data_IF_971630601337
#
_entry.id   IF_971630601337
#
_cell.length_a   1.000
_cell.length_b   1.000
_cell.length_c   1.000
_cell.angle_alpha   90.00
_cell.angle_beta   90.00
_cell.angle_gamma   90.00
#
_symmetry.space_group_name_H-M   'P 1'
#
loop_
_entity.id
_entity.type
_entity.pdbx_description
1 polymer ?
#
# COMPACT_ATOMS: atom_id res chain seq x y z
N UNK A 1 -57.08 9.58 5.03
CA UNK A 1 -55.36 9.94 4.04
C UNK A 1 -54.56 9.77 5.15
N UNK A 2 -53.60 8.92 4.18
CA UNK A 2 -52.60 8.11 4.80
C UNK A 2 -51.10 9.04 5.56
N UNK A 3 -51.00 8.41 7.05
CA UNK A 3 -49.78 9.25 7.74
C UNK A 3 -49.17 8.00 7.32
N UNK A 4 -47.51 8.34 6.29
CA UNK A 4 -46.18 7.63 6.63
C UNK A 4 -45.49 8.01 7.14
N UNK A 5 -44.98 8.00 8.23
CA UNK A 5 -43.49 8.56 8.72
C UNK A 5 -42.46 7.64 8.00
N UNK A 6 -41.49 8.44 7.47
CA UNK A 6 -40.42 7.55 7.39
C UNK A 6 -39.46 7.98 7.80
N UNK A 7 -38.86 6.90 8.57
CA UNK A 7 -37.57 6.95 9.43
C UNK A 7 -36.58 6.69 8.73
N UNK A 8 -35.83 7.53 8.56
CA UNK A 8 -34.34 7.73 7.62
C UNK A 8 -33.53 7.79 8.51
N UNK A 9 -32.39 6.33 8.59
CA UNK A 9 -31.15 6.41 9.41
C UNK A 9 -30.39 7.44 8.98
N UNK A 10 -29.82 7.79 9.78
CA UNK A 10 -28.80 8.86 8.72
C UNK A 10 -27.57 8.28 10.11
N UNK A 11 -26.67 7.45 8.98
CA UNK A 11 -25.37 6.73 9.47
C UNK A 11 -24.82 7.93 9.24
N UNK A 12 -23.90 8.48 10.07
CA UNK A 12 -22.99 9.43 10.18
C UNK A 12 -21.43 8.94 9.90
N UNK A 13 -20.83 9.07 8.56
CA UNK A 13 -19.86 9.11 7.73
C UNK A 13 -18.94 10.37 8.68
N UNK A 14 -18.31 10.60 9.01
CA UNK A 14 -16.98 10.92 9.72
C UNK A 14 -15.85 10.95 9.26
N UNK A 15 -15.62 11.15 8.19
CA UNK A 15 -14.14 11.44 7.21
C UNK A 15 -13.10 12.07 8.18
N UNK A 16 -12.51 11.33 8.74
CA UNK A 16 -11.36 11.88 9.45
C UNK A 16 -10.51 12.62 8.42
N UNK A 17 -10.78 13.89 8.15
CA UNK A 17 -9.76 14.84 7.71
C UNK A 17 -8.78 15.01 8.49
N UNK A 18 -7.38 14.70 7.94
CA UNK A 18 -6.26 14.55 8.32
C UNK A 18 -5.13 16.13 7.66
N UNK A 19 -5.50 17.44 8.55
CA UNK A 19 -5.19 18.34 8.07
C UNK A 19 -3.65 18.83 7.34
N UNK A 20 -3.70 18.92 6.03
CA UNK A 20 -2.26 18.94 5.79
C UNK A 20 -1.93 20.78 4.95
N UNK A 21 -0.95 21.41 5.66
CA UNK A 21 -1.24 22.52 5.53
C UNK A 21 -0.43 23.54 4.26
N UNK A 22 -1.47 23.98 3.39
CA UNK A 22 -0.71 25.55 2.48
C UNK A 22 -0.19 24.52 0.96
N UNK A 23 -1.16 24.47 0.53
CA UNK A 23 -0.92 24.40 -0.69
C UNK A 23 -0.99 23.38 -1.63
N UNK A 24 -1.88 22.50 -2.00
CA UNK A 24 -2.47 21.46 -2.41
C UNK A 24 -4.03 21.72 -3.34
N UNK A 25 -3.65 22.04 -3.90
CA UNK A 25 -5.19 22.52 -5.62
C UNK A 25 -5.10 21.22 -6.24
N UNK A 26 -5.38 20.22 -5.43
CA UNK A 26 -5.21 18.56 -6.28
C UNK A 26 -6.36 17.59 -5.56
N UNK A 27 -6.97 17.63 -7.03
CA UNK A 27 -8.67 16.63 -6.69
C UNK A 27 -7.78 15.74 -6.07
N UNK A 28 -8.15 14.95 -4.70
CA UNK A 28 -8.21 13.55 -4.11
C UNK A 28 -8.36 12.40 -4.89
N UNK A 29 -7.24 11.49 -5.45
CA UNK A 29 -7.87 10.54 -6.36
C UNK A 29 -7.49 9.44 -5.71
N UNK A 30 -8.08 8.57 -5.29
CA UNK A 30 -8.32 7.25 -4.82
C UNK A 30 -8.40 6.07 -5.97
N UNK A 31 -7.37 5.29 -5.44
CA UNK A 31 -6.39 4.26 -6.57
C UNK A 31 -7.05 3.12 -5.52
N UNK A 32 -8.20 2.56 -6.16
CA UNK A 32 -8.48 1.22 -5.02
C UNK A 32 -7.40 -0.60 -5.74
N UNK A 33 -7.02 -0.97 -5.11
CA UNK A 33 -6.17 -1.93 -5.57
C UNK A 33 -7.19 -3.36 -4.35
N UNK A 34 -7.46 -4.04 -5.61
CA UNK A 34 -8.19 -5.59 -5.24
C UNK A 34 -6.88 -6.68 -4.73
N UNK A 35 -7.03 -7.38 -4.28
CA UNK A 35 -5.67 -8.22 -3.67
C UNK A 35 -5.06 -8.68 -5.08
N UNK A 36 -5.85 -9.09 -5.84
CA UNK A 36 -5.94 -9.68 -7.20
C UNK A 36 -5.15 -8.88 -8.25
N UNK A 37 -5.11 -7.45 -8.15
CA UNK A 37 -4.38 -6.55 -9.00
C UNK A 37 -2.87 -6.18 -7.99
N UNK A 38 -2.61 -6.42 -7.31
CA UNK A 38 -1.54 -6.28 -6.77
C UNK A 38 -0.16 -7.56 -7.50
N UNK A 39 0.60 -6.95 -8.01
CA UNK A 39 1.61 -7.54 -8.89
C UNK A 39 2.26 -8.35 -7.56
N UNK A 40 2.88 -9.66 -8.22
CA UNK A 40 3.68 -10.80 -7.09
C UNK A 40 4.62 -11.18 -7.72
N UNK A 41 6.02 -11.91 -7.27
CA UNK A 41 7.03 -12.13 -8.08
C UNK A 41 7.61 -13.30 -6.87
N UNK A 42 8.34 -14.35 -7.17
CA UNK A 42 8.96 -15.21 -6.54
C UNK A 42 10.13 -15.49 -6.73
N UNK A 43 11.12 -15.31 -6.19
CA UNK A 43 12.74 -15.95 -6.41
C UNK A 43 13.41 -16.05 -5.19
N UNK A 44 14.39 -17.61 -5.37
CA UNK A 44 15.25 -17.71 -4.39
C UNK A 44 14.64 -18.48 -3.27
N UNK A 45 12.78 -18.50 -3.06
CA UNK A 45 12.58 -19.04 -1.62
C UNK A 45 11.70 -17.21 -1.32
N UNK A 46 12.04 -16.48 -1.81
CA UNK A 46 11.35 -15.26 -1.53
C UNK A 46 10.09 -14.56 -2.40
N UNK A 47 9.08 -14.80 -1.69
CA UNK A 47 7.62 -14.13 -2.43
C UNK A 47 7.55 -12.79 -2.04
N UNK A 48 7.42 -12.05 -3.10
CA UNK A 48 6.92 -10.75 -2.83
C UNK A 48 5.63 -9.82 -3.42
N UNK A 49 4.89 -8.83 -2.94
CA UNK A 49 3.92 -8.43 -3.04
C UNK A 49 4.37 -6.90 -2.96
N UNK A 50 4.05 -6.87 -4.06
CA UNK A 50 4.38 -5.25 -4.98
C UNK A 50 3.55 -4.60 -4.89
N UNK A 51 3.27 -3.76 -3.78
CA UNK A 51 1.96 -2.86 -3.76
C UNK A 51 2.47 -1.15 -4.24
N UNK A 52 3.97 -0.76 -4.42
CA UNK A 52 3.93 0.21 -4.68
C UNK A 52 5.66 -0.05 -5.71
N UNK A 53 6.09 0.29 -6.69
CA UNK A 53 7.55 0.26 -7.40
C UNK A 53 7.63 -1.16 -7.85
N UNK A 54 9.16 -1.39 -7.79
CA UNK A 54 9.44 -2.96 -8.58
C UNK A 54 10.74 -3.77 -7.57
N UNK A 55 10.57 -4.82 -7.71
CA UNK A 55 10.88 -5.97 -7.44
C UNK A 55 11.31 -7.41 -8.18
N UNK A 56 12.21 -8.09 -8.23
CA UNK A 56 12.28 -9.11 -9.48
C UNK A 56 12.00 -8.73 -10.85
N UNK A 57 12.69 -7.48 -10.83
CA UNK A 57 11.79 -7.32 -12.08
C UNK A 57 10.47 -6.76 -12.51
N UNK A 58 9.51 -6.95 -12.04
CA UNK A 58 8.33 -6.96 -11.87
C UNK A 58 7.58 -5.60 -11.22
N UNK A 59 7.03 -5.15 -12.38
CA UNK A 59 6.73 -3.62 -11.54
C UNK A 59 5.10 -3.36 -11.61
N UNK A 60 4.81 -2.82 -9.93
CA UNK A 60 3.68 -2.67 -9.55
C UNK A 60 2.83 -1.81 -10.92
N UNK A 61 1.63 -1.57 -10.79
CA UNK A 61 0.67 -0.72 -11.69
C UNK A 61 0.55 0.58 -10.91
N UNK A 62 0.50 0.56 -9.82
CA UNK A 62 0.15 1.74 -8.79
C UNK A 62 1.18 3.08 -9.48
N UNK A 63 0.06 4.03 -9.25
CA UNK A 63 0.88 5.52 -9.43
C UNK A 63 1.33 5.96 -8.28
N UNK A 64 2.39 6.18 -7.74
CA UNK A 64 2.63 7.58 -7.04
C UNK A 64 3.39 8.35 -7.37
N UNK A 65 2.69 10.13 -6.67
CA UNK A 65 2.97 11.02 -7.01
C UNK A 65 4.23 11.46 -6.24
N UNK A 66 4.23 10.61 -4.84
CA UNK A 66 5.81 10.85 -4.49
C UNK A 66 6.34 9.79 -4.97
N UNK A 67 7.22 9.26 -5.72
CA UNK A 67 7.93 8.50 -5.79
C UNK A 67 8.12 7.33 -4.36
N UNK A 68 7.58 6.10 -4.51
CA UNK A 68 7.58 5.16 -2.61
C UNK A 68 7.58 4.06 -3.28
N UNK A 69 8.32 2.99 -2.61
CA UNK A 69 8.31 1.92 -2.58
C UNK A 69 7.86 1.56 -1.46
N UNK A 70 6.73 0.48 -1.47
CA UNK A 70 6.35 -0.15 -0.71
C UNK A 70 5.97 -1.97 -1.40
N UNK A 71 6.32 -2.88 -0.85
CA UNK A 71 6.65 -4.34 -1.02
C UNK A 71 6.32 -5.05 0.48
N UNK A 72 5.59 -6.34 0.44
CA UNK A 72 5.26 -7.57 1.37
C UNK A 72 6.21 -8.48 0.93
N UNK A 73 6.90 -8.87 1.77
CA UNK A 73 8.03 -9.95 1.64
C UNK A 73 7.50 -11.14 2.31
N UNK A 74 7.67 -12.38 2.05
CA UNK A 74 7.75 -13.38 2.68
C UNK A 74 8.75 -14.05 1.94
N UNK A 75 9.72 -14.88 3.04
CA UNK A 75 10.81 -15.60 3.06
C UNK A 75 10.78 -16.56 3.91
N UNK A 76 11.11 -17.68 2.86
CA UNK A 76 11.93 -19.19 3.51
C UNK A 76 13.06 -19.02 4.20
N UNK A 77 13.12 -20.33 5.43
CA UNK A 77 14.05 -20.10 6.31
C UNK A 77 15.45 -20.30 5.24
N UNK A 78 16.42 -19.20 5.78
CA UNK A 78 18.04 -19.44 4.82
C UNK A 78 18.14 -18.49 3.23
N UNK A 79 16.85 -17.89 2.80
CA UNK A 79 17.09 -17.16 2.13
C UNK A 79 17.57 -16.06 2.24
N UNK A 80 18.06 -15.06 1.25
CA UNK A 80 18.38 -14.14 1.22
C UNK A 80 17.65 -13.10 -0.21
N UNK A 81 17.49 -11.74 0.66
CA UNK A 81 16.94 -10.23 -0.05
C UNK A 81 17.81 -9.52 -0.44
N UNK A 82 18.53 -9.15 -2.01
CA UNK A 82 19.08 -7.79 -1.81
C UNK A 82 17.86 -6.96 -2.88
N UNK A 83 17.19 -6.07 -1.86
CA UNK A 83 16.12 -4.92 -2.56
C UNK A 83 17.02 -3.45 -2.76
N UNK A 84 17.28 -3.53 -3.86
CA UNK A 84 17.79 -1.37 -4.14
C UNK A 84 17.03 -0.80 -4.23
N UNK A 85 17.10 0.38 -2.59
CA UNK A 85 17.10 1.33 -2.65
C UNK A 85 17.19 2.60 -3.38
N UNK A 86 16.82 3.53 -4.16
CA UNK A 86 17.53 4.89 -4.94
C UNK A 86 18.26 5.57 -3.56
N UNK A 87 19.33 6.38 -4.14
CA UNK A 87 19.81 6.81 -3.38
C UNK A 87 19.21 8.40 -3.10
N UNK A 88 19.62 8.56 -1.78
CA UNK A 88 18.50 9.65 -0.93
C UNK A 88 17.14 9.27 -0.35
N UNK A 89 16.61 7.77 -0.73
CA UNK A 89 15.30 7.37 0.07
C UNK A 89 15.81 7.04 1.19
N UNK A 90 14.67 7.44 1.96
CA UNK A 90 14.31 6.82 3.73
C UNK A 90 13.34 5.04 3.35
N UNK A 91 14.43 4.44 4.26
CA UNK A 91 13.64 2.97 4.11
C UNK A 91 13.83 2.75 5.27
N UNK A 92 12.83 1.53 5.94
CA UNK A 92 12.49 1.20 6.89
C UNK A 92 12.29 -0.49 6.57
N UNK A 93 12.21 -1.32 7.41
CA UNK A 93 11.70 -2.83 7.44
C UNK A 93 10.61 -3.25 8.67
N UNK A 94 9.51 -3.43 8.69
CA UNK A 94 8.57 -4.19 9.49
C UNK A 94 8.75 -5.49 9.58
N UNK A 95 9.06 -6.15 10.69
CA UNK A 95 8.83 -7.91 10.38
C UNK A 95 7.32 -7.96 11.29
N UNK A 96 6.15 -8.58 10.07
CA UNK A 96 5.13 -9.04 11.00
C UNK A 96 4.99 -10.12 11.77
N UNK A 97 5.86 -11.12 11.47
CA UNK A 97 5.88 -12.63 11.71
C UNK A 97 7.24 -12.72 11.60
N UNK A 98 8.02 -13.63 12.26
CA UNK A 98 9.60 -14.28 12.50
C UNK A 98 10.33 -13.64 13.00
N UNK A 99 11.84 -13.99 12.35
CA UNK A 99 13.18 -12.79 12.77
C UNK A 99 13.34 -12.92 11.53
N UNK A 100 14.82 -12.04 11.67
CA UNK A 100 15.99 -11.97 10.17
C UNK A 100 16.67 -10.79 10.46
N UNK A 101 17.60 -10.92 9.67
CA UNK A 101 19.22 -9.75 10.11
C UNK A 101 18.90 -9.18 8.71
N UNK A 102 19.23 -7.69 8.92
CA UNK A 102 18.74 -6.73 7.73
C UNK A 102 20.31 -5.86 7.80
#
# INVERSE_FOLDING_TARGET
>A
MNHMMSTSLHYNDQSLETNCSNNARIKPRYQELESKDISQAEKDGVKVRIIAGEAFGVRSPVYTRTPTMYMDFTMQPGSQLHQPIPKGWNAFVYIIKGEGVF
#
